data_IF_707656862271
#
_entry.id   IF_707656862271
#
_cell.length_a   1.000
_cell.length_b   1.000
_cell.length_c   1.000
_cell.angle_alpha   90.00
_cell.angle_beta   90.00
_cell.angle_gamma   90.00
#
_symmetry.space_group_name_H-M   'P 1'
#
loop_
_entity.id
_entity.type
_entity.pdbx_description
1 polymer ?
#
# COMPACT_ATOMS: atom_id res chain seq x y z
N UNK A 1 1.52 -8.77 3.17
CA UNK A 1 2.72 -8.23 3.47
C UNK A 1 3.21 -9.59 4.84
N UNK A 2 2.45 -9.63 6.06
CA UNK A 2 2.20 -10.48 6.97
C UNK A 2 2.89 -11.71 6.68
N UNK A 3 2.59 -12.59 5.54
CA UNK A 3 3.07 -13.53 4.98
C UNK A 3 4.14 -14.12 4.69
N UNK A 4 5.06 -12.62 4.18
CA UNK A 4 6.14 -12.81 3.61
C UNK A 4 6.89 -12.50 4.43
N UNK A 5 6.85 -11.93 5.65
CA UNK A 5 7.52 -11.18 6.85
C UNK A 5 7.24 -12.82 7.76
N UNK A 6 6.39 -13.35 8.02
CA UNK A 6 6.39 -14.72 8.60
C UNK A 6 7.83 -15.85 8.04
N UNK A 7 7.59 -15.80 6.93
CA UNK A 7 8.43 -16.74 5.96
C UNK A 7 9.87 -16.61 5.87
N UNK A 8 9.73 -15.15 6.08
CA UNK A 8 11.49 -14.34 6.48
C UNK A 8 11.98 -14.67 7.86
N UNK A 9 11.05 -14.80 8.78
CA UNK A 9 10.96 -15.14 10.55
C UNK A 9 11.51 -16.45 10.13
N UNK A 10 11.02 -17.16 9.43
CA UNK A 10 10.84 -18.23 8.97
C UNK A 10 12.84 -19.20 8.93
N UNK A 11 13.12 -18.36 7.75
CA UNK A 11 14.08 -18.76 6.78
C UNK A 11 15.23 -18.12 7.44
N UNK A 12 14.60 -17.07 8.50
CA UNK A 12 16.21 -16.41 8.90
C UNK A 12 16.35 -16.26 10.20
N UNK A 13 15.51 -16.29 11.07
CA UNK A 13 15.15 -16.16 12.82
C UNK A 13 15.43 -15.13 12.84
N UNK A 14 15.34 -13.68 12.14
CA UNK A 14 15.33 -12.47 11.95
C UNK A 14 14.19 -11.78 13.39
N UNK A 15 15.23 -11.22 14.03
CA UNK A 15 14.40 -10.97 15.71
C UNK A 15 13.77 -9.59 15.45
N UNK A 16 14.00 -8.87 14.17
CA UNK A 16 13.36 -7.57 13.50
C UNK A 16 11.90 -7.93 13.19
N UNK A 17 11.80 -9.15 12.43
CA UNK A 17 10.58 -9.56 11.42
C UNK A 17 9.75 -10.49 12.86
N UNK A 18 9.96 -10.92 13.86
CA UNK A 18 9.29 -11.72 14.92
C UNK A 18 9.21 -10.36 15.79
N UNK A 19 9.90 -9.27 15.92
CA UNK A 19 8.97 -8.06 16.69
C UNK A 19 8.20 -7.01 15.75
N UNK A 20 8.13 -7.33 14.60
CA UNK A 20 7.03 -6.72 14.13
C UNK A 20 5.80 -7.39 14.14
N UNK A 21 6.21 -9.00 13.64
CA UNK A 21 4.99 -9.52 13.89
C UNK A 21 4.25 -9.57 15.01
N UNK A 22 5.17 -9.60 16.39
CA UNK A 22 4.54 -9.53 17.89
C UNK A 22 3.52 -8.77 17.88
N UNK A 23 3.79 -7.22 17.39
CA UNK A 23 3.33 -5.89 17.55
C UNK A 23 2.49 -5.30 15.95
N UNK A 24 2.19 -6.43 15.40
CA UNK A 24 0.93 -6.77 13.88
C UNK A 24 0.34 -5.42 13.82
N UNK A 25 -0.46 -4.73 15.18
CA UNK A 25 -1.93 -4.09 14.58
C UNK A 25 -1.34 -2.59 14.75
N UNK A 26 -0.18 -2.51 15.66
CA UNK A 26 0.33 -0.93 15.90
C UNK A 26 1.18 -0.79 14.26
N UNK A 27 1.89 -1.90 13.87
CA UNK A 27 3.01 -1.15 13.29
C UNK A 27 2.35 -1.52 11.68
N UNK A 28 1.48 -2.35 11.37
CA UNK A 28 0.91 -2.50 9.73
C UNK A 28 0.51 -1.55 9.40
N UNK A 29 0.20 -0.71 9.75
CA UNK A 29 0.43 0.81 9.25
C UNK A 29 1.33 1.12 8.62
N UNK A 30 2.06 1.32 9.07
CA UNK A 30 3.55 1.97 8.52
C UNK A 30 4.07 1.41 7.46
N UNK A 31 3.21 -0.08 6.54
CA UNK A 31 3.81 -0.47 5.36
C UNK A 31 3.32 0.19 4.39
N UNK A 32 4.02 0.88 3.53
CA UNK A 32 3.71 1.59 2.33
C UNK A 32 3.54 0.53 1.06
N UNK A 33 2.29 0.37 0.29
CA UNK A 33 2.12 -0.28 -0.87
C UNK A 33 2.62 0.80 -2.27
N UNK A 34 3.93 0.37 -1.83
CA UNK A 34 4.52 0.96 -3.31
C UNK A 34 4.27 0.27 -4.76
N UNK A 35 4.09 1.03 -5.88
CA UNK A 35 3.47 0.13 -6.90
C UNK A 35 4.16 1.25 -7.98
N UNK A 36 5.27 0.74 -8.93
CA UNK A 36 5.57 1.51 -9.95
C UNK A 36 4.93 2.21 -11.03
N UNK A 37 5.26 3.45 -11.30
CA UNK A 37 4.09 3.79 -12.34
C UNK A 37 4.25 2.77 -13.98
N UNK A 38 5.40 2.75 -14.51
CA UNK A 38 5.18 1.72 -15.38
C UNK A 38 4.44 0.52 -15.40
N UNK A 39 4.54 0.10 -14.18
CA UNK A 39 3.72 -1.18 -14.17
C UNK A 39 2.22 -0.60 -13.90
N UNK A 40 1.77 0.27 -13.39
CA UNK A 40 0.01 0.61 -13.57
C UNK A 40 -0.13 0.96 -14.92
N UNK A 41 0.62 1.12 -15.86
CA UNK A 41 0.79 1.78 -17.05
C UNK A 41 0.17 0.26 -18.05
N UNK A 42 0.91 -0.52 -17.45
CA UNK A 42 0.91 -1.91 -18.52
C UNK A 42 -0.54 -3.07 -18.11
N UNK A 43 -0.61 -2.36 -16.99
CA UNK A 43 -2.03 -3.36 -16.20
C UNK A 43 -3.19 -2.21 -16.81
N UNK A 44 -3.40 -1.24 -17.42
CA UNK A 44 -4.44 -0.60 -17.75
C UNK A 44 -5.00 0.85 -16.45
N UNK A 45 -4.63 0.67 -15.46
CA UNK A 45 -5.09 1.20 -13.55
C UNK A 45 -4.81 3.18 -14.19
N UNK A 46 -5.33 3.70 -13.90
CA UNK A 46 -5.59 4.87 -13.84
C UNK A 46 -4.59 5.45 -13.11
N UNK A 47 -4.44 6.59 -13.36
CA UNK A 47 -3.11 7.54 -12.25
C UNK A 47 -3.96 7.92 -11.40
N UNK A 48 -3.31 7.92 -10.53
CA UNK A 48 -3.45 8.73 -9.03
C UNK A 48 -2.76 9.53 -9.22
N UNK A 49 -3.15 11.08 -9.12
CA UNK A 49 -2.85 12.54 -9.13
C UNK A 49 -2.13 12.84 -7.97
N UNK A 50 -2.16 12.41 -6.92
CA UNK A 50 -1.77 12.51 -5.18
C UNK A 50 -0.58 11.26 -5.19
N UNK A 51 0.98 12.28 -5.17
CA UNK A 51 2.00 11.44 -4.62
C UNK A 51 1.94 11.13 -3.02
N UNK A 52 2.42 10.23 -2.90
CA UNK A 52 2.21 9.75 -1.44
C UNK A 52 3.48 10.86 -0.75
N UNK A 53 3.44 11.89 0.18
CA UNK A 53 4.31 12.26 1.37
C UNK A 53 3.95 11.81 2.73
N UNK A 54 4.91 11.12 2.86
CA UNK A 54 4.96 10.38 4.34
C UNK A 54 4.94 11.13 5.51
N UNK A 55 4.50 12.48 5.84
CA UNK A 55 4.41 13.51 6.40
C UNK A 55 2.78 13.62 6.47
N UNK A 56 1.87 13.46 5.38
CA UNK A 56 0.62 14.03 5.22
C UNK A 56 -0.47 12.53 5.82
N UNK A 57 -1.06 12.88 6.38
CA UNK A 57 -2.32 11.55 6.57
C UNK A 57 -3.04 11.34 5.22
N UNK A 58 -2.60 10.17 4.09
CA UNK A 58 -3.49 10.48 2.99
C UNK A 58 -4.71 10.20 3.32
N UNK A 59 -5.46 11.18 2.31
CA UNK A 59 -7.15 10.89 2.74
C UNK A 59 -7.73 9.74 1.75
N UNK A 60 -8.41 8.87 2.55
CA UNK A 60 -9.18 8.08 1.75
C UNK A 60 -10.04 7.79 0.51
N UNK A 61 -10.29 9.04 0.53
CA UNK A 61 -11.41 9.96 -0.32
C UNK A 61 -10.95 10.53 -1.55
N UNK A 62 -11.28 9.41 -2.53
CA UNK A 62 -10.96 9.68 -3.90
C UNK A 62 -10.79 8.27 -4.85
N UNK A 63 -12.11 7.72 -5.05
CA UNK A 63 -12.28 6.75 -6.46
C UNK A 63 -13.57 5.59 -6.55
N UNK A 64 -14.16 6.18 -6.22
CA UNK A 64 -15.85 5.91 -6.45
C UNK A 64 -16.78 6.65 -6.45
N UNK A 65 -16.40 7.68 -7.66
CA UNK A 65 -17.79 8.66 -7.84
C UNK A 65 -17.10 8.35 -9.82
N UNK A 66 -17.91 7.86 -10.30
CA UNK A 66 -18.36 7.55 -11.52
C UNK A 66 -18.62 8.52 -12.45
N UNK A 67 -17.69 9.17 -13.51
CA UNK A 67 -17.67 10.27 -14.13
C UNK A 67 -19.08 10.08 -14.86
N UNK A 68 -20.41 10.54 -14.80
CA UNK A 68 -21.20 10.88 -15.71
C UNK A 68 -21.20 11.59 -16.48
N UNK A 69 -21.03 11.34 -17.85
CA UNK A 69 -20.70 11.90 -19.28
C UNK A 69 -22.15 12.55 -19.53
N UNK A 70 -22.38 13.67 -19.27
CA UNK A 70 -23.95 14.19 -20.11
C UNK A 70 -23.43 15.24 -21.10
N UNK A 71 -23.72 14.63 -21.97
CA UNK A 71 -24.24 15.36 -23.43
C UNK A 71 -24.94 15.91 -23.66
N UNK A 72 -25.53 16.92 -24.03
CA UNK A 72 -26.83 17.97 -24.21
C UNK A 72 -26.26 19.22 -23.93
#
# INVERSE_FOLDING_TARGET
VRDLLTRHLELTGSPRAKWILDNWNELNSRFIKVFPHEFKRVLGVARTEHAYIPSQPVPLTASMQQEQVQHG
#
